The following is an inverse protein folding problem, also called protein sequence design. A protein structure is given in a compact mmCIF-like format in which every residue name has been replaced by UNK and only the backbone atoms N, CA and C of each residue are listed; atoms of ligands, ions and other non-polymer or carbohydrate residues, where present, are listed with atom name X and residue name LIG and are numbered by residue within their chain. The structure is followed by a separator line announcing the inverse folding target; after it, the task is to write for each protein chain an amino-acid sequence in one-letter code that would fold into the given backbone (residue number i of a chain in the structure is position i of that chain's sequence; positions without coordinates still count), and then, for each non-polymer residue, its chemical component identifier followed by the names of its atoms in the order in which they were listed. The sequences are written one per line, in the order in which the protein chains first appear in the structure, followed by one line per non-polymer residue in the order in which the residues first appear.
data_IF_881539055141
#
_entry.id   IF_881539055141
#
_cell.length_a   1.000
_cell.length_b   1.000
_cell.length_c   1.000
_cell.angle_alpha   90.00
_cell.angle_beta   90.00
_cell.angle_gamma   90.00
#
_symmetry.space_group_name_H-M   'P 1'
#
loop_
_entity.id
_entity.type
_entity.pdbx_description
1 polymer ?
#
# COMPACT_ATOMS: atom_id res chain seq x y z
N UNK A 1 9.48 18.00 -14.45
CA UNK A 1 8.18 16.92 -14.06
C UNK A 1 7.78 16.96 -12.82
N UNK A 2 6.67 16.78 -12.40
CA UNK A 2 5.61 16.48 -11.32
C UNK A 2 6.40 15.15 -10.73
N UNK A 3 6.26 14.54 -10.19
CA UNK A 3 6.09 12.92 -9.48
C UNK A 3 4.54 12.24 -9.43
N UNK A 4 4.69 11.58 -9.86
CA UNK A 4 3.02 11.17 -10.27
C UNK A 4 3.02 9.95 -9.36
N UNK A 5 4.49 9.21 -9.05
CA UNK A 5 3.66 8.07 -8.15
C UNK A 5 5.03 8.02 -7.63
N UNK A 6 5.47 7.71 -6.20
CA UNK A 6 6.83 7.24 -5.54
C UNK A 6 6.49 5.48 -4.70
N UNK A 7 7.79 4.97 -5.08
CA UNK A 7 7.09 3.47 -4.52
C UNK A 7 8.58 3.08 -3.81
N UNK A 8 8.25 2.43 -2.40
CA UNK A 8 8.71 1.84 -1.72
C UNK A 8 8.87 0.29 -1.56
N UNK A 9 10.03 -0.84 -1.38
CA UNK A 9 9.90 -1.64 -1.31
C UNK A 9 10.45 -1.88 0.57
N UNK A 10 9.51 -3.00 1.34
CA UNK A 10 9.39 -3.69 2.28
C UNK A 10 9.69 -4.69 2.20
N UNK A 11 11.06 -5.71 3.10
CA UNK A 11 10.87 -6.70 3.22
C UNK A 11 10.71 -7.37 4.99
N UNK A 12 10.11 -8.08 4.97
CA UNK A 12 9.21 -7.97 6.57
C UNK A 12 9.34 -9.44 6.91
N UNK A 13 10.00 -9.65 7.81
CA UNK A 13 9.29 -11.85 8.11
C UNK A 13 9.46 -12.55 6.53
N UNK A 14 10.48 -11.86 5.37
CA UNK A 14 10.74 -12.96 4.79
C UNK A 14 9.68 -12.36 3.52
N UNK A 15 8.68 -11.81 3.23
CA UNK A 15 7.83 -11.40 2.79
C UNK A 15 8.37 -10.03 1.78
N UNK A 16 8.06 -9.79 0.46
CA UNK A 16 8.44 -8.45 0.24
C UNK A 16 7.10 -7.96 -0.32
N UNK A 17 6.68 -6.77 0.20
CA UNK A 17 5.98 -5.72 0.57
C UNK A 17 6.36 -4.50 -0.95
N UNK A 18 5.76 -3.96 -1.08
CA UNK A 18 5.55 -2.83 -2.03
C UNK A 18 4.96 -1.86 -1.52
N UNK A 19 5.22 -0.97 -1.14
CA UNK A 19 4.46 0.91 -0.58
C UNK A 19 3.96 1.58 -1.96
N UNK A 20 3.05 1.78 -2.23
CA UNK A 20 3.16 2.72 -3.84
C UNK A 20 2.48 4.02 -3.18
N UNK A 21 3.00 5.29 -3.33
CA UNK A 21 2.53 6.48 -3.43
C UNK A 21 2.18 6.81 -4.55
N UNK A 22 0.65 7.26 -4.70
CA UNK A 22 0.15 7.73 -6.51
C UNK A 22 -0.60 8.84 -6.02
N UNK A 23 0.08 10.57 -6.81
CA UNK A 23 -0.37 11.60 -7.25
C UNK A 23 -1.67 11.50 -7.81
N UNK A 24 -2.97 12.00 -6.69
CA UNK A 24 -4.25 11.49 -7.22
C UNK A 24 -4.54 13.19 -7.58
N UNK A 25 -4.11 14.22 -6.93
CA UNK A 25 -4.44 15.73 -6.47
C UNK A 25 -3.26 16.15 -6.65
N UNK A 26 -3.58 17.97 -6.65
CA UNK A 26 -2.05 18.79 -6.26
C UNK A 26 -1.60 18.76 -5.23
N UNK A 27 -2.09 18.18 -4.30
CA UNK A 27 -1.50 17.87 -2.57
C UNK A 27 -1.99 16.72 -2.25
N UNK A 28 -2.33 15.62 -3.16
CA UNK A 28 -3.18 14.72 -2.35
C UNK A 28 -2.52 13.33 -3.37
N UNK A 29 -2.25 12.37 -2.29
CA UNK A 29 -1.61 11.32 -2.53
C UNK A 29 -2.57 9.86 -1.88
N UNK A 30 -2.55 9.10 -2.55
CA UNK A 30 -3.40 7.89 -2.13
C UNK A 30 -2.12 6.45 -1.69
N UNK A 31 -2.57 5.90 -0.74
CA UNK A 31 -1.54 5.06 -0.59
C UNK A 31 -2.04 3.53 -0.92
N UNK A 32 -1.17 2.69 -1.70
CA UNK A 32 -1.46 1.23 -1.57
C UNK A 32 -0.50 0.60 -1.14
N UNK A 33 -0.73 -0.54 -1.00
CA UNK A 33 0.61 -1.85 -0.56
C UNK A 33 -0.11 -3.09 -1.48
N UNK A 34 1.16 -2.89 -2.06
CA UNK A 34 1.40 -4.22 -3.11
C UNK A 34 2.62 -5.49 -2.25
N UNK A 35 1.41 -6.77 -2.80
CA UNK A 35 1.92 -7.59 -2.37
C UNK A 35 2.67 -9.01 -3.13
N UNK A 36 3.45 -9.53 -2.67
CA UNK A 36 3.91 -10.53 -4.21
C UNK A 36 2.70 -11.68 -4.86
N UNK A 37 1.82 -11.53 -4.36
CA UNK A 37 1.07 -12.56 -4.94
C UNK A 37 -0.03 -11.43 -6.50
N UNK A 38 0.66 -9.95 -6.05
CA UNK A 38 -0.27 -8.75 -7.14
C UNK A 38 -1.33 -8.30 -6.28
N UNK A 39 -2.31 -8.49 -4.89
CA UNK A 39 -3.04 -8.15 -4.53
C UNK A 39 -2.52 -6.63 -4.00
N UNK A 40 -3.36 -6.18 -4.38
CA UNK A 40 -2.74 -4.51 -3.59
C UNK A 40 -4.42 -4.29 -2.45
N UNK A 41 -3.68 -3.54 -1.33
CA UNK A 41 -4.72 -2.99 -0.09
C UNK A 41 -4.46 -1.51 -0.41
N UNK A 42 -5.50 -0.63 -0.60
CA UNK A 42 -5.70 1.21 -1.04
C UNK A 42 -6.29 1.23 0.32
N UNK A 43 -6.04 2.53 0.59
CA UNK A 43 -7.10 3.17 1.45
C UNK A 43 -7.23 4.04 0.80
N UNK A 44 -8.81 4.27 1.89
CA UNK A 44 -9.34 5.46 1.25
C UNK A 44 -9.18 7.22 1.23
N UNK A 45 -7.95 7.34 2.72
CA UNK A 45 -7.31 8.24 3.52
C UNK A 45 -6.62 8.86 2.06
N UNK A 46 -6.86 9.88 2.32
CA UNK A 46 -5.87 10.31 1.23
C UNK A 46 -4.75 11.39 1.97
N UNK A 47 -3.72 11.23 1.46
CA UNK A 47 -2.39 12.02 2.29
C UNK A 47 -1.93 13.35 1.73
N UNK A 48 -1.40 14.34 2.28
CA UNK A 48 -0.87 15.67 1.85
C UNK A 48 0.83 15.59 1.21
N UNK A 49 1.11 14.58 1.24
CA UNK A 49 2.24 13.91 0.26
C UNK A 49 2.61 12.49 0.22
N UNK A 50 3.32 12.10 -0.82
CA UNK A 50 4.28 11.13 -0.93
C UNK A 50 4.89 10.45 -0.01
N UNK A 51 5.99 10.98 0.56
CA UNK A 51 6.77 10.40 2.20
C UNK A 51 5.60 10.33 3.12
N UNK A 52 4.82 10.70 3.46
CA UNK A 52 3.20 11.24 4.46
C UNK A 52 2.81 9.45 3.92
N UNK A 53 2.51 9.08 2.71
CA UNK A 53 1.88 7.92 2.30
C UNK A 53 2.92 6.69 2.19
N UNK A 54 4.45 7.11 1.92
CA UNK A 54 5.50 5.46 2.51
C UNK A 54 5.15 5.74 3.61
N UNK A 55 5.60 6.34 4.04
CA UNK A 55 5.70 6.54 5.83
C UNK A 55 4.35 5.56 6.72
N UNK A 56 2.96 6.18 6.38
CA UNK A 56 1.65 5.15 6.80
C UNK A 56 1.52 4.08 6.07
N UNK A 57 1.84 3.96 4.80
CA UNK A 57 2.30 2.36 4.56
C UNK A 57 3.32 1.55 5.49
N UNK A 58 3.87 1.93 5.82
CA UNK A 58 5.58 1.34 6.83
C UNK A 58 5.08 1.23 8.02
N UNK A 59 4.29 2.60 8.31
CA UNK A 59 3.69 1.87 9.91
C UNK A 59 2.40 1.07 10.04
N UNK A 60 1.60 0.81 9.30
CA UNK A 60 0.49 -0.12 8.83
C UNK A 60 1.11 -1.49 8.34
N UNK A 61 2.13 -1.66 7.97
CA UNK A 61 2.80 -3.17 7.73
C UNK A 61 3.59 -3.67 9.04
N UNK A 62 4.06 -2.64 9.49
CA UNK A 62 4.49 -2.67 10.98
C UNK A 62 3.65 -3.05 12.33
N UNK A 63 2.61 -2.61 12.44
CA UNK A 63 1.58 -2.09 13.30
C UNK A 63 0.65 -3.83 12.49
N UNK A 64 0.00 -4.40 11.69
CA UNK A 64 -0.85 -5.21 11.05
C UNK A 64 -0.02 -6.12 11.06
N UNK A 65 1.30 -6.42 10.58
CA UNK A 65 1.94 -7.60 10.20
C UNK A 65 1.85 -7.51 8.50
N UNK A 66 2.52 -8.66 8.31
CA UNK A 66 2.86 -8.72 6.62
C UNK A 66 0.90 -9.69 6.51
N UNK A 67 0.99 -10.07 7.01
CA UNK A 67 0.11 -11.52 7.22
C UNK A 67 -1.27 -10.84 6.67
N UNK A 68 -1.88 -9.79 7.10
CA UNK A 68 -2.49 -8.70 6.81
C UNK A 68 -2.65 -8.52 5.63
N UNK A 69 -1.50 -8.84 4.92
CA UNK A 69 -1.35 -8.16 3.38
C UNK A 69 -1.51 -9.41 1.99
N UNK A 70 -0.96 -10.55 2.77
CA UNK A 70 -0.78 -11.70 1.77
C UNK A 70 -1.92 -12.75 2.36
N UNK A 71 -2.91 -12.41 3.25
CA UNK A 71 -3.58 -13.04 3.96
C UNK A 71 -4.84 -12.98 2.72
N UNK A 72 -5.22 -14.04 1.54
CA UNK A 72 -5.94 -13.80 0.70
C UNK A 72 -7.34 -15.10 0.87
N UNK A 73 -7.20 -15.30 1.95
CA UNK A 73 -8.26 -16.70 2.34
C UNK A 73 -9.55 -15.92 3.09
N UNK A 74 -9.77 -14.54 2.61
CA UNK A 74 -10.99 -14.29 3.01
C UNK A 74 -11.70 -13.40 1.62
N UNK A 75 -11.03 -13.60 0.52
CA UNK A 75 -11.54 -13.21 -0.94
C UNK A 75 -12.35 -13.91 -1.35
N UNK A 76 -13.52 -14.59 -0.54
CA UNK A 76 -14.95 -15.01 -1.01
C UNK A 76 -15.43 -14.19 -2.26
N UNK A 77 -14.91 -14.21 -3.49
CA UNK A 77 -15.60 -13.75 -4.53
C UNK A 77 -17.26 -13.76 -4.80
N UNK A 78 -17.85 -12.37 -4.53
CA UNK A 78 -18.98 -12.54 -4.30
C UNK A 78 -19.33 -12.69 -6.13
N UNK A 79 -19.61 -13.25 -6.90
CA UNK A 79 -19.96 -13.71 -7.90
C UNK A 79 -21.44 -13.80 -7.92
N UNK A 80 -22.23 -12.62 -7.95
CA UNK A 80 -23.49 -12.48 -8.79
C UNK A 80 -23.41 -11.19 -9.61
#
# INVERSE_FOLDING_TARGET
MHEKERRQSVVMAGVRLEIIATRIGESEWSLSVLNTLGVSSTWTEFLPSADEAIRAGLEAIKTEGVEAFTDISDFDYLLE
#
